data_IF_854180621648
#
_entry.id   IF_854180621648
#
_cell.length_a   1.000
_cell.length_b   1.000
_cell.length_c   1.000
_cell.angle_alpha   90.00
_cell.angle_beta   90.00
_cell.angle_gamma   90.00
#
_symmetry.space_group_name_H-M   'P 1'
#
loop_
_entity.id
_entity.type
_entity.pdbx_description
1 polymer ?
#
# COMPACT_ATOMS: atom_id res chain seq x y z
N UNK A 1 -1.56 2.13 -5.12
CA UNK A 1 -1.31 0.99 -5.64
C UNK A 1 0.05 0.52 -5.61
N UNK A 2 0.83 -0.27 -5.62
CA UNK A 2 2.10 -0.67 -6.10
C UNK A 2 1.78 -2.55 -6.54
N UNK A 3 2.11 -2.34 -8.26
CA UNK A 3 2.60 -3.86 -8.69
C UNK A 3 3.83 -4.07 -8.47
N UNK A 4 4.60 -5.91 -8.54
CA UNK A 4 5.59 -5.87 -9.08
C UNK A 4 5.30 -7.13 -10.26
N UNK A 5 6.26 -7.11 -10.99
CA UNK A 5 5.84 -8.52 -11.99
C UNK A 5 7.53 -9.33 -12.19
N UNK A 6 8.18 -10.13 -12.89
CA UNK A 6 9.39 -10.11 -12.87
C UNK A 6 10.46 -9.53 -13.93
N UNK A 7 9.54 -7.75 -14.15
CA UNK A 7 10.21 -6.84 -14.77
C UNK A 7 10.30 -5.77 -13.92
N UNK A 8 9.82 -5.20 -13.56
CA UNK A 8 9.33 -3.86 -12.76
C UNK A 8 8.69 -3.78 -11.38
N UNK A 9 8.28 -2.97 -11.23
CA UNK A 9 7.91 -2.22 -9.77
C UNK A 9 7.22 -1.25 -10.87
N UNK A 10 5.55 -0.97 -10.31
CA UNK A 10 4.84 -0.31 -11.10
C UNK A 10 3.86 0.87 -9.95
N UNK A 11 3.89 1.75 -9.39
CA UNK A 11 3.40 2.65 -8.83
C UNK A 11 2.00 3.25 -9.47
N UNK A 12 0.90 3.48 -8.62
CA UNK A 12 -0.15 4.03 -9.48
C UNK A 12 -0.98 4.60 -7.94
N UNK A 13 -0.73 6.32 -8.11
CA UNK A 13 -1.99 6.82 -7.01
C UNK A 13 -3.17 7.34 -7.82
N UNK A 14 -3.96 7.95 -7.00
CA UNK A 14 -5.50 8.15 -7.67
C UNK A 14 -5.36 6.76 -9.12
N UNK A 15 -5.33 5.97 -8.59
CA UNK A 15 -4.98 4.69 -10.18
C UNK A 15 -5.02 5.35 -11.44
N UNK A 16 -3.80 6.72 -11.35
CA UNK A 16 -2.72 6.93 -12.42
C UNK A 16 -1.67 6.63 -12.17
N UNK A 17 -1.24 6.11 -13.47
CA UNK A 17 0.55 5.66 -13.57
C UNK A 17 1.37 6.81 -13.05
N UNK A 18 2.27 6.74 -11.71
CA UNK A 18 3.39 7.61 -10.84
C UNK A 18 4.37 7.22 -11.77
N UNK A 19 5.03 5.84 -11.30
CA UNK A 19 6.40 5.53 -12.00
C UNK A 19 6.92 4.38 -11.88
N UNK A 20 7.67 4.10 -12.21
CA UNK A 20 8.34 2.63 -12.72
C UNK A 20 10.02 2.41 -12.34
N UNK A 21 9.90 1.40 -11.22
CA UNK A 21 11.48 1.06 -11.01
C UNK A 21 11.68 -0.53 -12.09
N UNK A 22 12.70 -0.89 -12.47
CA UNK A 22 12.97 -1.79 -13.14
C UNK A 22 13.54 -2.96 -12.56
N UNK A 23 13.97 -4.23 -13.34
CA UNK A 23 14.54 -5.37 -12.87
C UNK A 23 15.52 -5.22 -11.50
N UNK A 24 16.05 -4.38 -11.73
CA UNK A 24 17.11 -4.11 -10.92
C UNK A 24 16.86 -3.96 -9.35
N UNK A 25 15.83 -3.53 -9.12
CA UNK A 25 15.11 -2.93 -8.19
C UNK A 25 13.88 -3.79 -7.75
N UNK A 26 13.95 -5.13 -8.45
CA UNK A 26 13.12 -6.03 -7.65
C UNK A 26 13.24 -6.43 -5.94
N UNK A 27 12.25 -6.80 -5.60
CA UNK A 27 12.61 -7.53 -4.10
C UNK A 27 13.00 -9.42 -4.10
N UNK A 28 14.29 -9.10 -3.34
CA UNK A 28 15.08 -10.49 -3.73
C UNK A 28 14.48 -11.58 -2.71
N UNK A 29 13.62 -11.20 -1.77
CA UNK A 29 12.75 -11.79 -0.50
C UNK A 29 11.36 -11.85 -0.24
N UNK A 30 10.73 -12.41 0.26
CA UNK A 30 9.57 -12.00 0.67
C UNK A 30 9.10 -10.80 1.51
N UNK A 31 8.39 -9.92 1.34
CA UNK A 31 8.50 -8.58 1.95
C UNK A 31 7.24 -8.48 2.88
N UNK A 32 7.69 -7.54 3.94
CA UNK A 32 6.33 -7.06 5.05
C UNK A 32 5.42 -6.12 4.06
N UNK A 33 4.07 -5.98 4.88
CA UNK A 33 3.49 -4.78 4.55
C UNK A 33 3.68 -3.84 6.08
N UNK A 34 4.26 -2.57 6.05
CA UNK A 34 3.82 -1.96 7.08
C UNK A 34 3.64 -0.19 7.07
N UNK A 35 2.79 0.21 8.20
CA UNK A 35 2.60 1.25 8.30
C UNK A 35 3.02 1.64 9.79
N UNK A 36 3.79 3.08 9.42
CA UNK A 36 4.62 3.55 10.37
C UNK A 36 4.77 4.56 10.23
N UNK A 37 4.29 5.70 11.45
CA UNK A 37 4.26 6.91 11.68
C UNK A 37 5.65 7.79 12.10
N UNK A 38 6.59 7.94 11.39
CA UNK A 38 7.98 8.57 11.79
C UNK A 38 7.97 10.26 11.80
N UNK A 39 8.33 10.90 12.93
CA UNK A 39 8.52 12.67 13.03
C UNK A 39 10.10 12.50 12.79
N UNK A 40 10.43 12.98 11.58
CA UNK A 40 12.10 13.42 11.61
C UNK A 40 11.91 14.99 11.52
N UNK A 41 13.38 15.39 11.54
CA UNK A 41 13.51 16.69 11.40
C UNK A 41 12.88 18.39 12.05
N UNK A 42 12.87 17.58 13.61
CA UNK A 42 12.04 18.80 14.32
C UNK A 42 12.48 20.37 14.65
N UNK A 43 13.86 20.48 13.56
CA UNK A 43 14.56 21.53 13.49
C UNK A 43 14.04 22.47 13.62
N UNK A 44 12.63 22.95 13.80
CA UNK A 44 12.35 24.30 13.71
C UNK A 44 10.67 24.16 14.68
N UNK A 45 10.12 23.32 15.56
CA UNK A 45 8.65 23.43 16.16
C UNK A 45 9.44 24.57 17.45
N UNK A 46 8.94 25.82 16.72
CA UNK A 46 9.01 26.91 18.21
C UNK A 46 7.46 26.92 18.19
N UNK A 47 6.18 26.62 17.93
CA UNK A 47 5.13 26.76 18.32
C UNK A 47 4.82 25.87 20.00
N UNK A 48 4.39 26.29 20.94
CA UNK A 48 4.40 25.23 21.91
C UNK A 48 3.02 25.10 22.05
N UNK A 49 2.37 24.97 20.87
CA UNK A 49 0.72 24.49 20.77
C UNK A 49 0.84 23.21 20.43
N UNK A 50 0.32 21.91 21.26
CA UNK A 50 0.31 20.37 21.02
C UNK A 50 -0.15 20.52 19.68
N UNK A 51 0.12 18.90 18.66
CA UNK A 51 -0.16 18.48 17.83
C UNK A 51 -0.58 17.65 18.08
N UNK A 52 -1.78 16.93 17.16
CA UNK A 52 -2.29 15.33 17.14
C UNK A 52 -1.90 14.84 15.39
N UNK A 53 -1.63 13.95 15.25
CA UNK A 53 -1.26 13.08 14.02
C UNK A 53 -1.69 11.77 14.21
N UNK A 54 -2.32 11.48 13.50
CA UNK A 54 -3.37 10.65 13.39
C UNK A 54 -3.58 10.10 11.85
N UNK A 55 -2.85 8.51 11.75
CA UNK A 55 -2.56 7.99 10.90
C UNK A 55 -3.95 6.97 10.32
N UNK A 56 -4.80 7.30 9.56
CA UNK A 56 -5.94 6.06 9.45
C UNK A 56 -5.67 5.13 8.00
N UNK A 57 -5.68 4.13 7.75
CA UNK A 57 -5.64 3.37 6.46
C UNK A 57 -7.11 2.48 6.63
N UNK A 58 -8.15 2.84 5.28
CA UNK A 58 -9.17 2.47 5.50
C UNK A 58 -9.32 0.97 4.83
N UNK A 59 -8.56 0.85 4.05
CA UNK A 59 -8.05 -0.42 3.66
C UNK A 59 -6.90 -1.25 3.03
N UNK A 60 -6.32 -2.22 3.19
CA UNK A 60 -5.36 -2.67 2.51
C UNK A 60 -5.48 -3.72 1.76
N UNK A 61 -4.94 -4.24 0.46
CA UNK A 61 -5.35 -5.04 -0.54
C UNK A 61 -4.38 -5.83 -0.75
N UNK A 62 -4.20 -7.02 -0.59
CA UNK A 62 -2.85 -7.51 -0.66
C UNK A 62 -2.98 -8.81 -2.12
N UNK A 63 -2.81 -8.99 -3.25
CA UNK A 63 -3.12 -10.13 -4.11
C UNK A 63 -1.67 -10.67 -5.14
N UNK A 64 -1.92 -11.81 -4.38
CA UNK A 64 -0.26 -12.61 -4.58
C UNK A 64 -1.05 -13.25 -6.09
N UNK A 65 0.33 -13.54 -6.95
CA UNK A 65 0.39 -14.18 -7.87
C UNK A 65 -0.86 -13.49 -9.42
N UNK A 66 -1.02 -11.96 -9.61
CA UNK A 66 -1.60 -11.39 -10.14
C UNK A 66 -1.48 -10.26 -10.16
N UNK A 67 -1.14 -9.21 -11.00
CA UNK A 67 -0.90 -8.40 -11.39
C UNK A 67 -2.27 -7.14 -12.12
N UNK A 68 -2.82 -6.87 -11.08
CA UNK A 68 -4.09 -5.99 -11.30
C UNK A 68 -3.68 -4.39 -11.68
N UNK A 69 -4.74 -4.18 -12.76
CA UNK A 69 -5.29 -2.83 -13.14
C UNK A 69 -5.87 -2.03 -11.50
N UNK A 70 -5.66 -1.06 -11.81
CA UNK A 70 -6.31 -0.02 -10.31
C UNK A 70 -7.83 -0.59 -10.73
N UNK A 71 -8.13 -0.34 -11.83
CA UNK A 71 -10.20 -0.81 -12.04
C UNK A 71 -9.82 -1.97 -11.29
N UNK A 72 -9.25 -3.09 -11.51
CA UNK A 72 -9.23 -4.41 -11.15
C UNK A 72 -9.27 -4.56 -9.40
N UNK A 73 -8.70 -3.56 -8.85
CA UNK A 73 -8.46 -3.58 -7.46
C UNK A 73 -9.50 -2.93 -7.22
N UNK A 74 -10.00 -1.74 -7.30
CA UNK A 74 -11.39 -1.18 -7.30
C UNK A 74 -12.54 -1.76 -6.83
N UNK A 75 -12.32 -3.12 -8.34
CA UNK A 75 -13.59 -3.58 -7.99
C UNK A 75 -13.32 -4.76 -7.33
N UNK A 76 -12.72 -5.64 -6.69
CA UNK A 76 -12.53 -6.25 -5.49
C UNK A 76 -12.93 -5.73 -4.08
N UNK A 77 -12.65 -4.54 -3.72
CA UNK A 77 -12.73 -4.07 -2.56
C UNK A 77 -13.83 -3.60 -2.67
N UNK A 78 -14.64 -2.69 -3.56
CA UNK A 78 -15.98 -2.74 -3.60
C UNK A 78 -16.58 -3.75 -3.72
N UNK A 79 -16.47 -5.18 -4.34
CA UNK A 79 -17.05 -6.25 -3.90
C UNK A 79 -17.07 -6.60 -2.32
N UNK A 80 -15.98 -6.70 -1.61
CA UNK A 80 -15.46 -6.73 -0.17
C UNK A 80 -16.64 -5.96 0.69
N UNK A 81 -16.24 -5.14 0.34
CA UNK A 81 -17.26 -3.58 0.83
C UNK A 81 -18.62 -3.77 1.25
N UNK A 82 -19.33 -4.24 -0.24
CA UNK A 82 -20.81 -4.78 -0.64
C UNK A 82 -20.98 -6.12 0.23
N UNK A 83 -20.09 -6.84 0.37
CA UNK A 83 -20.67 -7.96 1.22
C UNK A 83 -20.20 -8.01 2.80
N UNK A 84 -20.28 -6.36 2.96
CA UNK A 84 -19.90 -6.64 4.65
C UNK A 84 -18.58 -7.10 5.46
N UNK A 85 -17.51 -7.53 4.47
CA UNK A 85 -16.74 -7.76 5.11
C UNK A 85 -15.46 -6.85 5.46
N UNK A 86 -15.07 -7.17 6.59
CA UNK A 86 -14.35 -6.30 7.16
C UNK A 86 -12.54 -6.98 7.37
N UNK A 87 -12.65 -8.27 7.30
CA UNK A 87 -11.21 -8.91 7.11
C UNK A 87 -11.26 -9.91 6.29
N UNK A 88 -10.10 -10.14 5.70
CA UNK A 88 -10.00 -11.69 4.93
C UNK A 88 -8.23 -11.99 4.87
N UNK A 89 -7.92 -13.14 5.70
CA UNK A 89 -6.46 -13.44 5.41
C UNK A 89 -6.60 -14.97 4.72
N UNK A 90 -5.80 -14.66 3.28
CA UNK A 90 -5.25 -15.63 2.40
C UNK A 90 -3.79 -16.07 2.50
N UNK A 91 -3.12 -15.25 3.46
CA UNK A 91 -1.99 -15.88 3.45
C UNK A 91 -1.42 -17.09 4.06
N UNK A 92 -1.01 -18.04 3.11
CA UNK A 92 -0.66 -19.40 4.15
C UNK A 92 0.17 -18.84 5.01
N UNK A 93 -0.15 -19.82 6.43
CA UNK A 93 0.39 -20.32 7.87
C UNK A 93 1.54 -21.11 7.20
N UNK A 94 2.94 -20.38 7.11
CA UNK A 94 4.07 -20.95 7.36
C UNK A 94 4.50 -22.52 7.22
#
# INVERSE_FOLDING_TARGET
MVTIDNRAITYYVDGRHFGTHDAAYLPERPMSINFNQWLIDLDGQTSTTPRAYDQQVDYVLHVKDQVLTPAQATAKINGYRSAGTSFVDEVPAS
#
